data_IF_186216173908
#
_entry.id   IF_186216173908
#
_cell.length_a   1.000
_cell.length_b   1.000
_cell.length_c   1.000
_cell.angle_alpha   90.00
_cell.angle_beta   90.00
_cell.angle_gamma   90.00
#
_symmetry.space_group_name_H-M   'P 1'
#
loop_
_entity.id
_entity.type
_entity.pdbx_description
1 polymer ?
#
# COMPACT_ATOMS: atom_id res chain seq x y z
N UNK A 1 29.54 22.12 24.31
CA UNK A 1 28.27 21.71 23.20
C UNK A 1 27.38 21.41 23.84
N UNK A 2 25.95 22.01 24.08
CA UNK A 2 24.94 21.28 24.65
C UNK A 2 23.84 21.61 23.60
N UNK A 3 23.28 19.84 23.49
CA UNK A 3 22.27 19.71 22.39
C UNK A 3 21.11 19.96 23.02
N UNK A 4 19.75 20.67 22.68
CA UNK A 4 18.85 20.23 23.64
C UNK A 4 18.18 19.34 22.49
N UNK A 5 17.90 17.86 23.36
CA UNK A 5 17.56 16.74 23.15
C UNK A 5 16.18 16.53 24.11
N UNK A 6 15.09 17.39 22.86
CA UNK A 6 13.55 16.77 23.41
C UNK A 6 12.58 17.32 21.90
N UNK A 7 11.82 15.98 21.69
CA UNK A 7 10.50 16.51 20.84
C UNK A 7 9.94 17.93 21.00
N UNK A 8 9.99 18.55 22.16
CA UNK A 8 9.35 19.44 22.71
C UNK A 8 10.00 20.87 22.11
N UNK A 9 11.11 20.49 21.58
CA UNK A 9 12.20 21.72 20.81
C UNK A 9 11.64 21.85 19.16
N UNK A 10 10.88 21.07 18.94
CA UNK A 10 10.56 20.84 17.48
C UNK A 10 8.86 21.82 17.51
N UNK A 11 8.83 22.49 16.39
CA UNK A 11 7.77 23.59 16.73
C UNK A 11 6.45 22.84 15.98
N UNK A 12 4.94 23.60 16.37
CA UNK A 12 3.89 22.47 16.61
C UNK A 12 3.56 22.52 14.90
N UNK A 13 3.99 23.51 14.06
CA UNK A 13 3.23 23.52 12.68
C UNK A 13 4.41 22.30 12.02
N UNK A 14 5.65 22.35 12.69
CA UNK A 14 6.67 21.35 11.94
C UNK A 14 6.09 19.71 12.19
N UNK A 15 5.42 19.55 13.68
CA UNK A 15 4.84 18.58 13.88
C UNK A 15 4.00 18.35 13.14
N UNK A 16 2.85 19.09 12.84
CA UNK A 16 1.18 18.65 12.24
C UNK A 16 1.97 18.36 10.95
N UNK A 17 2.56 19.34 9.45
CA UNK A 17 3.11 18.73 8.37
C UNK A 17 3.98 17.78 8.39
N UNK A 18 4.99 16.96 9.24
CA UNK A 18 5.78 15.85 9.48
C UNK A 18 4.48 14.62 9.69
N UNK A 19 3.38 15.17 10.31
CA UNK A 19 2.25 13.89 11.16
C UNK A 19 1.64 13.74 9.42
N UNK A 20 1.11 15.39 9.00
CA UNK A 20 0.29 14.94 7.51
C UNK A 20 0.83 14.38 6.65
N UNK A 21 2.37 14.64 6.31
CA UNK A 21 3.25 13.64 5.59
C UNK A 21 3.64 11.87 5.72
N UNK A 22 3.75 11.72 6.98
CA UNK A 22 3.41 10.34 7.17
C UNK A 22 2.26 9.80 6.99
N UNK A 23 1.18 10.80 7.20
CA UNK A 23 -0.03 10.14 6.99
C UNK A 23 -0.37 9.60 5.89
N UNK A 24 -0.05 10.42 5.05
CA UNK A 24 0.16 10.31 3.57
C UNK A 24 0.91 9.53 2.67
N UNK A 25 1.62 9.14 3.41
CA UNK A 25 3.04 8.39 3.25
C UNK A 25 2.56 6.74 3.57
N UNK A 26 2.01 6.81 4.94
CA UNK A 26 1.67 5.61 4.71
C UNK A 26 0.44 4.77 4.02
N UNK A 27 -1.00 6.26 4.12
CA UNK A 27 -1.94 5.67 2.87
C UNK A 27 -1.35 5.15 1.58
N UNK A 28 -0.32 5.69 1.09
CA UNK A 28 0.10 5.13 -0.05
C UNK A 28 1.25 3.90 0.11
N UNK A 29 2.00 4.10 0.84
CA UNK A 29 2.56 2.60 0.88
C UNK A 29 2.06 1.65 1.69
N UNK A 30 1.29 1.66 2.51
CA UNK A 30 0.48 0.54 3.06
C UNK A 30 -0.77 0.31 3.04
N UNK A 31 -1.66 1.26 2.88
CA UNK A 31 -3.25 1.17 2.95
C UNK A 31 -3.75 0.72 1.37
N UNK A 32 -3.30 1.84 0.37
CA UNK A 32 -3.51 1.49 -1.23
C UNK A 32 -3.22 0.54 -1.44
N UNK A 33 -1.74 0.08 -1.66
CA UNK A 33 -1.03 -0.82 -1.85
C UNK A 33 -1.77 -2.42 -1.54
N UNK A 34 -2.15 -1.95 -0.46
CA UNK A 34 -2.84 -3.63 0.26
C UNK A 34 -4.02 -3.76 -0.33
N UNK A 35 -5.02 -3.29 -0.72
CA UNK A 35 -6.19 -2.86 -0.53
C UNK A 35 -6.11 -3.34 -2.83
N UNK A 36 -5.24 -2.49 -2.96
CA UNK A 36 -5.01 -3.19 -4.45
C UNK A 36 -4.66 -4.08 -5.21
N UNK A 37 -3.70 -4.59 -4.18
CA UNK A 37 -3.36 -6.30 -4.17
C UNK A 37 -4.79 -7.49 -3.82
N UNK A 38 -5.33 -7.32 -2.95
CA UNK A 38 -6.75 -8.12 -3.01
C UNK A 38 -7.28 -7.45 -4.08
N UNK A 39 -7.90 -6.42 -4.18
CA UNK A 39 -8.73 -6.14 -5.20
C UNK A 39 -8.38 -6.93 -6.69
N UNK A 40 -7.13 -6.64 -7.55
CA UNK A 40 -6.52 -7.35 -8.34
C UNK A 40 -6.65 -8.82 -8.12
N UNK A 41 -6.45 -9.55 -7.21
CA UNK A 41 -6.76 -11.09 -7.02
C UNK A 41 -8.14 -11.72 -6.97
N UNK A 42 -9.10 -10.60 -6.67
CA UNK A 42 -10.35 -10.91 -6.76
C UNK A 42 -11.18 -10.82 -8.04
N UNK A 43 -10.46 -9.93 -8.78
CA UNK A 43 -11.13 -9.46 -10.12
C UNK A 43 -10.52 -9.49 -11.20
N UNK A 44 -9.23 -10.66 -11.16
CA UNK A 44 -8.12 -10.29 -12.61
C UNK A 44 -8.89 -11.13 -13.42
N UNK A 45 -9.56 -11.97 -13.05
CA UNK A 45 -10.22 -12.72 -14.50
C UNK A 45 -11.58 -12.57 -14.87
N UNK A 46 -12.36 -11.16 -14.36
CA UNK A 46 -12.98 -10.61 -14.65
C UNK A 46 -13.63 -9.15 -15.01
N UNK A 47 -12.40 -8.93 -14.58
CA UNK A 47 -12.39 -7.42 -15.50
C UNK A 47 -12.17 -7.02 -16.81
N UNK A 48 -13.09 -5.67 -17.14
CA UNK A 48 -13.40 -5.77 -18.75
C UNK A 48 -11.85 -4.69 -18.96
N UNK A 49 -11.66 -4.31 -20.27
CA UNK A 49 -10.97 -3.51 -20.57
C UNK A 49 -10.30 -2.40 -20.13
N UNK A 50 -11.71 -1.81 -19.75
CA UNK A 50 -11.20 -0.38 -19.06
C UNK A 50 -10.67 -0.44 -17.54
N UNK A 51 -11.46 -1.32 -16.70
CA UNK A 51 -11.16 -1.74 -15.44
C UNK A 51 -9.72 -2.05 -15.66
N UNK A 52 -9.29 -3.30 -16.72
CA UNK A 52 -7.56 -3.53 -16.62
C UNK A 52 -6.66 -2.64 -16.52
N UNK A 53 -7.03 -1.73 -17.64
CA UNK A 53 -6.12 -0.53 -17.91
C UNK A 53 -5.84 0.35 -16.78
N UNK A 54 -6.94 0.78 -16.03
CA UNK A 54 -6.83 1.29 -14.56
C UNK A 54 -6.14 0.61 -13.85
N UNK A 55 -6.58 -0.40 -13.55
CA UNK A 55 -5.28 -1.44 -12.62
C UNK A 55 -4.40 -1.53 -12.88
N UNK A 56 -3.90 -1.69 -14.07
CA UNK A 56 -2.65 -1.27 -14.86
C UNK A 56 -1.88 0.01 -13.91
N UNK A 57 -2.39 1.10 -14.72
CA UNK A 57 -2.02 2.58 -14.04
C UNK A 57 -1.84 2.67 -12.28
N UNK A 58 -2.93 1.90 -11.96
CA UNK A 58 -2.51 2.19 -10.03
C UNK A 58 -1.24 1.35 -9.72
N UNK A 59 -1.59 0.07 -10.33
CA UNK A 59 -0.39 -0.78 -9.51
C UNK A 59 0.85 0.19 -9.96
N UNK A 60 1.62 0.84 -11.41
CA UNK A 60 2.33 0.85 -11.35
C UNK A 60 2.57 2.26 -10.81
N UNK A 61 1.74 3.34 -10.09
CA UNK A 61 1.32 4.28 -9.40
C UNK A 61 2.12 4.35 -8.03
N UNK A 62 1.48 2.76 -7.56
CA UNK A 62 1.59 2.24 -6.62
C UNK A 62 2.38 1.23 -6.02
N UNK A 63 3.26 0.63 -7.00
CA UNK A 63 4.50 -0.28 -7.10
C UNK A 63 5.38 0.08 -6.00
N UNK A 64 5.95 1.02 -5.46
CA UNK A 64 6.90 0.84 -3.92
C UNK A 64 6.01 -0.07 -2.75
N UNK A 65 4.95 0.58 -2.32
CA UNK A 65 3.87 0.04 -1.43
C UNK A 65 4.13 -1.51 -1.94
N UNK A 66 3.29 -1.86 -3.05
CA UNK A 66 3.19 -3.16 -3.56
C UNK A 66 4.52 -4.30 -3.10
N UNK A 67 5.57 -3.50 -3.72
CA UNK A 67 6.77 -4.43 -3.61
C UNK A 67 7.22 -4.61 -2.13
N UNK A 68 6.74 -3.73 -1.10
CA UNK A 68 7.39 -4.26 0.22
C UNK A 68 6.29 -4.84 0.53
N UNK A 69 5.04 -5.19 0.62
CA UNK A 69 4.13 -6.59 0.89
C UNK A 69 4.27 -7.80 -0.21
N UNK A 70 5.44 -7.82 -1.47
CA UNK A 70 5.35 -8.88 -1.77
C UNK A 70 5.87 -10.18 -1.39
N UNK A 71 6.95 -10.12 -0.30
CA UNK A 71 7.47 -11.38 0.35
C UNK A 71 6.48 -12.08 1.33
N UNK A 72 5.73 -11.46 1.56
CA UNK A 72 4.31 -11.32 2.67
C UNK A 72 2.90 -11.90 2.32
N UNK A 73 2.09 -11.87 1.48
CA UNK A 73 1.39 -12.01 0.35
C UNK A 73 1.86 -13.29 -0.38
N UNK A 74 1.05 -14.30 -0.26
CA UNK A 74 1.10 -15.49 -0.76
C UNK A 74 -0.61 -15.41 -1.83
N UNK A 75 -0.79 -15.53 -2.71
CA UNK A 75 -1.97 -15.94 -3.62
C UNK A 75 -1.99 -16.68 -4.16
N UNK A 76 -1.29 -18.15 -4.01
CA UNK A 76 -1.35 -19.23 -5.02
C UNK A 76 -2.35 -19.43 -4.45
N UNK A 77 -3.46 -20.45 -5.79
CA UNK A 77 -4.53 -21.10 -5.70
C UNK A 77 -4.72 -22.44 -4.25
N UNK A 78 -5.53 -22.00 -3.94
CA UNK A 78 -5.47 -23.38 -3.30
C UNK A 78 -6.09 -24.38 -3.47
N UNK A 79 -5.88 -25.68 -3.07
CA UNK A 79 -5.80 -27.06 -3.86
C UNK A 79 -7.33 -27.23 -3.80
N UNK A 80 -7.88 -27.77 -5.00
CA UNK A 80 -9.39 -28.05 -5.01
C UNK A 80 -9.83 -29.34 -4.10
N UNK A 81 -10.80 -29.28 -3.82
CA UNK A 81 -11.24 -30.25 -3.24
C UNK A 81 -11.83 -31.49 -4.40
N UNK A 82 -10.83 -33.14 -4.61
CA UNK A 82 -11.20 -34.04 -4.89
C UNK A 82 -12.26 -34.68 -5.11
N UNK A 83 -12.95 -34.76 -3.74
CA UNK A 83 -14.51 -35.44 -3.39
C UNK A 83 -15.47 -34.95 -4.28
N UNK A 84 -16.16 -35.86 -4.71
CA UNK A 84 -17.11 -35.82 -6.02
C UNK A 84 -18.58 -35.57 -5.33
#
# INVERSE_FOLDING_TARGET
MTIPTSLSALSSDFLLTAGLYAGIAGVYLLVVPLALLFYVRRRWYIAGSIERTLLYGLVFVFFPGMLLFSPFLNFRPQPRDIKA
#
